data_IF_661716458978
#
_entry.id   IF_661716458978
#
_cell.length_a   1.000
_cell.length_b   1.000
_cell.length_c   1.000
_cell.angle_alpha   90.00
_cell.angle_beta   90.00
_cell.angle_gamma   90.00
#
_symmetry.space_group_name_H-M   'P 1'
#
loop_
_entity.id
_entity.type
_entity.pdbx_description
1 polymer ?
#
# COMPACT_ATOMS: atom_id res chain seq x y z
N UNK A 1 -52.26 -17.72 9.14
CA UNK A 1 -51.04 -17.37 8.85
C UNK A 1 -50.74 -16.93 10.26
N UNK A 2 -50.00 -17.60 11.43
CA UNK A 2 -49.76 -17.23 12.57
C UNK A 2 -48.44 -17.61 12.67
N UNK A 3 -47.76 -15.96 12.75
CA UNK A 3 -46.02 -16.21 12.98
C UNK A 3 -45.64 -17.00 14.36
N UNK A 4 -44.92 -17.89 14.37
CA UNK A 4 -44.86 -18.54 15.73
C UNK A 4 -44.00 -17.34 16.25
N UNK A 5 -44.31 -17.34 17.94
CA UNK A 5 -43.57 -16.63 19.04
C UNK A 5 -41.92 -16.80 19.38
N UNK A 6 -41.60 -18.43 18.33
CA UNK A 6 -40.07 -18.61 18.75
C UNK A 6 -39.55 -17.58 17.43
N UNK A 7 -39.72 -17.02 16.14
CA UNK A 7 -39.33 -16.59 15.60
C UNK A 7 -38.80 -14.88 15.80
N UNK A 8 -39.86 -13.90 16.69
CA UNK A 8 -39.47 -13.03 17.54
C UNK A 8 -38.53 -13.08 18.64
N UNK A 9 -38.05 -13.99 18.79
CA UNK A 9 -36.80 -14.72 20.15
C UNK A 9 -35.61 -14.30 19.57
N UNK A 10 -35.33 -15.06 18.38
CA UNK A 10 -34.37 -14.92 17.57
C UNK A 10 -33.70 -13.52 16.68
N UNK A 11 -34.84 -13.04 16.49
CA UNK A 11 -34.60 -11.64 16.13
C UNK A 11 -34.05 -10.42 16.95
N UNK A 12 -34.96 -10.48 18.34
CA UNK A 12 -34.11 -9.67 19.67
C UNK A 12 -33.01 -10.14 19.50
N UNK A 13 -32.52 -11.41 19.91
CA UNK A 13 -31.46 -11.92 20.55
C UNK A 13 -29.88 -10.97 19.31
N UNK A 14 -30.84 -11.01 18.08
CA UNK A 14 -29.41 -10.50 16.78
C UNK A 14 -29.09 -8.91 16.45
N UNK A 15 -30.21 -8.15 17.80
CA UNK A 15 -30.13 -6.66 17.96
C UNK A 15 -28.87 -6.39 18.55
N UNK A 16 -28.18 -7.40 19.86
CA UNK A 16 -28.12 -7.04 20.75
C UNK A 16 -26.15 -7.17 20.17
N UNK A 17 -25.77 -7.50 19.40
CA UNK A 17 -24.17 -7.90 18.88
C UNK A 17 -24.33 -6.63 17.30
N UNK A 18 -25.26 -5.39 17.55
CA UNK A 18 -24.75 -4.67 17.02
C UNK A 18 -23.77 -3.45 17.68
N UNK A 19 -21.94 -3.80 16.49
CA UNK A 19 -21.14 -2.70 17.58
C UNK A 19 -21.80 -1.40 17.16
N UNK A 20 -22.04 -0.43 18.03
CA UNK A 20 -21.93 0.92 17.64
C UNK A 20 -20.51 1.63 17.50
N UNK A 21 -20.09 1.32 16.80
CA UNK A 21 -18.59 2.27 16.15
C UNK A 21 -19.70 3.34 15.78
N UNK A 22 -19.50 4.36 16.98
CA UNK A 22 -19.93 5.70 16.79
C UNK A 22 -19.03 6.87 17.00
N UNK A 23 -18.53 7.21 15.68
CA UNK A 23 -17.89 8.68 15.66
C UNK A 23 -16.63 8.80 16.46
N UNK A 24 -15.05 8.49 15.61
CA UNK A 24 -14.19 9.10 15.85
C UNK A 24 -13.23 9.52 14.92
N UNK A 25 -13.41 10.84 14.36
CA UNK A 25 -12.19 11.47 13.36
C UNK A 25 -12.85 11.34 11.87
N UNK A 26 -13.45 12.27 11.32
CA UNK A 26 -13.27 12.92 9.76
C UNK A 26 -11.88 12.52 9.53
N UNK A 27 -11.48 11.45 8.37
CA UNK A 27 -10.84 10.99 7.39
C UNK A 27 -10.71 12.40 7.05
N UNK A 28 -9.21 13.36 7.20
CA UNK A 28 -8.74 14.53 6.41
C UNK A 28 -8.11 13.66 5.23
N UNK A 29 -8.62 14.15 4.27
CA UNK A 29 -7.93 13.54 2.68
C UNK A 29 -6.96 12.25 2.60
N UNK A 30 -7.02 11.23 3.25
CA UNK A 30 -6.33 9.99 2.86
C UNK A 30 -6.11 10.27 1.55
N UNK A 31 -4.96 11.03 0.79
CA UNK A 31 -4.89 10.30 -0.72
C UNK A 31 -4.52 9.26 -0.58
N UNK A 32 -5.26 7.83 -0.62
CA UNK A 32 -4.81 6.81 -0.21
C UNK A 32 -3.34 6.32 -1.06
N UNK A 33 -2.42 6.74 -1.07
CA UNK A 33 -0.61 6.20 -1.03
C UNK A 33 -0.85 5.14 -1.83
N UNK A 34 -1.42 5.45 -3.28
CA UNK A 34 -1.42 4.60 -4.35
C UNK A 34 -0.39 4.01 -4.48
N UNK A 35 0.14 2.48 -4.11
CA UNK A 35 1.29 2.02 -3.67
C UNK A 35 1.75 2.76 -5.28
N UNK A 36 3.20 2.86 -5.39
CA UNK A 36 4.46 3.53 -6.62
C UNK A 36 4.71 2.58 -7.31
N UNK A 37 3.88 1.10 -6.93
CA UNK A 37 4.25 0.08 -7.51
C UNK A 37 3.15 -1.03 -7.97
N UNK A 38 2.81 -1.14 -9.13
CA UNK A 38 2.09 -1.99 -9.40
C UNK A 38 1.99 -3.40 -8.91
N UNK A 39 0.52 -4.08 -8.79
CA UNK A 39 1.39 -5.25 -7.74
C UNK A 39 1.22 -6.26 -9.19
N UNK A 40 0.59 -6.16 -10.24
CA UNK A 40 0.69 -6.81 -11.58
C UNK A 40 2.35 -7.06 -12.11
N UNK A 41 3.38 -5.92 -11.41
CA UNK A 41 4.54 -5.95 -12.42
C UNK A 41 5.84 -5.42 -10.73
N UNK A 42 5.54 -5.95 -10.24
CA UNK A 42 6.33 -5.62 -8.51
C UNK A 42 8.01 -5.06 -8.78
N UNK A 43 8.30 -5.60 -9.76
CA UNK A 43 9.85 -4.90 -10.50
C UNK A 43 10.06 -3.53 -10.99
N UNK A 44 8.84 -2.92 -11.59
CA UNK A 44 8.69 -1.71 -12.24
C UNK A 44 7.46 -0.57 -11.30
N UNK A 45 8.62 0.58 -10.99
CA UNK A 45 7.58 1.89 -10.70
C UNK A 45 7.06 2.48 -11.72
N UNK A 46 6.10 3.17 -11.16
CA UNK A 46 5.62 4.14 -12.14
C UNK A 46 5.35 5.63 -11.86
N UNK A 47 6.53 5.46 -10.19
CA UNK A 47 6.28 7.07 -10.15
C UNK A 47 7.04 7.13 -8.49
N UNK A 48 7.49 8.36 -8.67
CA UNK A 48 8.58 8.55 -7.47
C UNK A 48 7.66 8.92 -6.19
N UNK A 49 7.97 8.41 -4.96
CA UNK A 49 7.58 8.94 -3.91
C UNK A 49 7.85 10.26 -3.89
N UNK A 50 9.08 10.97 -3.78
CA UNK A 50 8.94 12.63 -3.72
C UNK A 50 8.15 13.27 -4.64
N UNK A 51 7.51 12.37 -6.19
CA UNK A 51 7.18 13.08 -6.63
C UNK A 51 5.15 13.44 -6.27
N UNK A 52 5.47 14.87 -6.87
CA UNK A 52 4.03 15.18 -5.88
C UNK A 52 3.10 14.72 -7.75
N UNK A 53 2.74 13.83 -8.23
CA UNK A 53 1.68 13.90 -9.24
C UNK A 53 2.55 13.17 -10.34
N UNK A 54 3.53 13.17 -10.95
CA UNK A 54 4.14 12.70 -12.33
C UNK A 54 4.78 11.24 -12.30
N UNK A 55 4.43 10.89 -13.33
CA UNK A 55 4.73 9.46 -13.98
C UNK A 55 6.47 9.95 -14.06
N UNK A 56 7.56 8.63 -13.68
CA UNK A 56 8.86 8.83 -13.92
C UNK A 56 9.08 8.87 -14.87
N UNK A 57 8.43 8.23 -15.80
CA UNK A 57 8.74 9.01 -17.26
C UNK A 57 8.26 10.39 -18.20
N UNK A 58 7.42 11.00 -17.34
CA UNK A 58 7.66 12.63 -17.66
C UNK A 58 8.33 13.07 -16.62
N UNK A 59 9.44 12.61 -16.15
CA UNK A 59 10.46 13.37 -15.32
C UNK A 59 11.80 13.75 -15.80
N UNK A 60 12.40 14.74 -15.80
CA UNK A 60 13.52 15.25 -16.87
C UNK A 60 14.50 14.72 -15.90
N UNK A 61 15.37 13.67 -16.47
CA UNK A 61 16.65 13.13 -16.33
C UNK A 61 16.58 11.39 -16.54
N UNK A 62 17.38 11.00 -16.16
CA UNK A 62 17.79 9.24 -16.00
C UNK A 62 17.77 8.85 -14.04
N UNK A 63 16.32 8.46 -13.89
CA UNK A 63 15.81 7.92 -13.16
C UNK A 63 15.86 6.32 -12.75
N UNK A 64 16.73 5.32 -11.78
CA UNK A 64 16.31 4.37 -11.55
C UNK A 64 15.97 3.72 -10.04
N UNK A 65 14.69 3.74 -9.67
CA UNK A 65 13.83 2.84 -9.01
C UNK A 65 14.38 1.40 -8.21
N UNK A 66 15.04 1.13 -7.43
CA UNK A 66 15.04 -0.50 -6.66
C UNK A 66 13.40 -0.65 -6.09
N UNK A 67 12.96 -1.26 -6.59
CA UNK A 67 11.88 -1.62 -5.97
C UNK A 67 11.94 -2.47 -4.31
N UNK A 68 10.83 -2.46 -3.92
CA UNK A 68 10.74 -3.68 -2.32
C UNK A 68 11.13 -5.42 -2.83
N UNK A 69 10.47 -5.49 -4.10
CA UNK A 69 10.78 -6.66 -4.67
C UNK A 69 11.85 -7.38 -4.72
N UNK A 70 13.02 -6.05 -5.89
CA UNK A 70 14.30 -6.18 -5.86
C UNK A 70 15.30 -6.17 -5.17
N UNK A 71 15.19 -5.41 -3.87
CA UNK A 71 15.54 -5.56 -2.59
C UNK A 71 15.16 -6.88 -1.92
N UNK A 72 14.16 -6.98 -1.41
CA UNK A 72 13.75 -8.98 -0.97
C UNK A 72 14.71 -9.60 -2.05
N UNK A 73 14.74 -9.98 -3.12
CA UNK A 73 14.99 -10.81 -4.01
C UNK A 73 16.50 -10.91 -4.10
N UNK A 74 17.29 -9.74 -3.85
CA UNK A 74 18.65 -9.63 -3.70
C UNK A 74 19.20 -10.02 -2.09
N UNK A 75 18.40 -10.13 -1.22
CA UNK A 75 18.26 -10.43 0.37
C UNK A 75 19.42 -8.91 0.35
N UNK A 76 19.04 -7.81 0.04
CA UNK A 76 20.03 -7.12 0.58
C UNK A 76 19.55 -6.27 1.31
N UNK A 77 20.84 -6.41 2.59
CA UNK A 77 20.94 -6.26 3.85
C UNK A 77 21.63 -4.26 4.18
N UNK A 78 22.47 -4.22 3.29
CA UNK A 78 22.96 -2.74 3.38
C UNK A 78 22.82 -2.11 1.70
N UNK A 79 22.90 -0.80 1.60
CA UNK A 79 22.76 0.14 0.86
C UNK A 79 24.22 -0.17 0.09
N UNK A 80 25.02 -0.72 0.17
CA UNK A 80 26.43 -1.18 -0.55
C UNK A 80 25.64 -2.28 -1.61
N UNK A 81 24.96 -2.86 -1.02
CA UNK A 81 24.48 -4.37 -1.75
C UNK A 81 23.28 -3.75 -2.10
N UNK A 82 22.18 -3.26 -2.07
CA UNK A 82 21.49 -2.42 -2.84
C UNK A 82 21.62 -1.74 -4.34
N UNK A 83 23.23 -1.20 -4.05
CA UNK A 83 23.57 0.25 -4.64
C UNK A 83 24.34 -1.19 -6.61
N UNK A 84 24.76 -2.20 -5.77
CA UNK A 84 25.33 -2.71 -6.68
C UNK A 84 24.36 -3.19 -7.99
N UNK A 85 23.11 -3.01 -8.28
CA UNK A 85 22.77 -3.48 -9.37
C UNK A 85 22.35 -2.40 -10.03
N UNK A 86 22.92 -1.07 -9.53
CA UNK A 86 22.75 0.03 -10.68
C UNK A 86 23.98 0.02 -11.09
N UNK A 87 23.84 0.00 -12.58
CA UNK A 87 25.20 0.16 -13.67
C UNK A 87 25.76 1.80 -12.86
N UNK A 88 26.91 2.10 -13.34
CA UNK A 88 27.68 2.66 -13.04
C UNK A 88 27.90 3.49 -11.31
N UNK A 89 27.11 3.09 -10.68
CA UNK A 89 27.39 3.69 -8.91
C UNK A 89 28.60 2.85 -8.26
N UNK A 90 29.22 3.79 -7.53
CA UNK A 90 30.37 3.24 -6.89
C UNK A 90 30.50 3.89 -5.56
N UNK A 91 30.95 3.35 -4.24
CA UNK A 91 30.01 3.69 -3.45
C UNK A 91 32.22 3.74 -2.96
N UNK A 92 32.39 5.27 -2.18
CA UNK A 92 33.51 5.54 -1.32
C UNK A 92 33.53 4.73 0.04
N UNK A 93 35.08 4.70 0.74
CA UNK A 93 35.20 3.71 1.94
C UNK A 93 34.56 4.65 2.77
#
# INVERSE_FOLDING_TARGET
MRASPLLLVVIAALCISQPAIAAGKRPRDAVAAVPATDAATPYKADRLSSSRGESILNTPGQTTVLTRQVLDDMKATSLRDAMRSTAGVTIGR
#
